data_IF_042748702259
#
_entry.id   IF_042748702259
#
_cell.length_a   1.000
_cell.length_b   1.000
_cell.length_c   1.000
_cell.angle_alpha   90.00
_cell.angle_beta   90.00
_cell.angle_gamma   90.00
#
_symmetry.space_group_name_H-M   'P 1'
#
loop_
_entity.id
_entity.type
_entity.pdbx_description
1 polymer ?
#
# COMPACT_ATOMS: atom_id res chain seq x y z
N UNK A 1 -10.76 -12.67 1.75
CA UNK A 1 -11.79 -11.82 0.67
C UNK A 1 -12.69 -11.94 1.47
N UNK A 2 -13.98 -13.15 1.94
CA UNK A 2 -15.57 -12.56 2.22
C UNK A 2 -15.89 -11.57 3.32
N UNK A 3 -14.64 -11.18 4.59
CA UNK A 3 -14.97 -10.45 4.95
C UNK A 3 -14.87 -8.98 4.59
N UNK A 4 -13.65 -8.42 3.57
CA UNK A 4 -13.45 -7.66 3.02
C UNK A 4 -14.79 -7.21 2.10
N UNK A 5 -15.22 -7.92 1.59
CA UNK A 5 -16.48 -7.99 0.99
C UNK A 5 -17.68 -7.34 1.39
N UNK A 6 -17.89 -8.22 2.71
CA UNK A 6 -19.27 -7.77 3.37
C UNK A 6 -18.85 -6.76 3.96
N UNK A 7 -17.53 -6.29 4.56
CA UNK A 7 -17.58 -5.07 5.21
C UNK A 7 -17.59 -3.64 4.11
N UNK A 8 -17.26 -3.61 2.67
CA UNK A 8 -17.39 -3.18 1.89
C UNK A 8 -19.45 -2.65 1.56
N UNK A 9 -19.75 -3.94 1.51
CA UNK A 9 -20.92 -4.05 1.32
C UNK A 9 -21.96 -3.05 2.75
N UNK A 10 -21.57 -3.34 3.83
CA UNK A 10 -22.32 -2.52 4.55
C UNK A 10 -21.95 -1.55 4.85
N UNK A 11 -20.31 -1.13 5.32
CA UNK A 11 -20.04 0.01 5.72
C UNK A 11 -19.29 1.10 4.68
N UNK A 12 -19.25 0.19 2.96
CA UNK A 12 -18.80 1.25 1.67
C UNK A 12 -20.19 2.11 1.48
N UNK A 13 -19.78 3.57 1.22
CA UNK A 13 -20.72 4.64 0.32
C UNK A 13 -19.84 4.79 -1.04
N UNK A 14 -21.03 4.43 -1.82
CA UNK A 14 -20.93 5.00 -3.60
C UNK A 14 -21.05 6.50 -3.13
N UNK A 15 -20.29 7.22 -3.78
CA UNK A 15 -20.02 8.85 -4.11
C UNK A 15 -20.26 9.19 -5.48
N UNK A 16 -20.08 8.01 -6.29
CA UNK A 16 -20.29 8.34 -7.95
C UNK A 16 -20.40 6.87 -8.47
N UNK A 17 -20.29 6.72 -9.53
CA UNK A 17 -20.03 5.58 -10.73
C UNK A 17 -18.55 4.90 -10.76
N UNK A 18 -17.51 6.08 -9.92
CA UNK A 18 -16.31 5.89 -10.25
C UNK A 18 -15.45 5.66 -8.79
N UNK A 19 -16.51 6.24 -7.79
CA UNK A 19 -16.17 6.39 -6.33
C UNK A 19 -16.81 5.83 -5.02
N UNK A 20 -15.53 4.71 -4.91
CA UNK A 20 -15.84 3.88 -3.15
C UNK A 20 -15.56 4.39 -2.40
N UNK A 21 -15.68 5.25 -1.31
CA UNK A 21 -15.79 5.68 -0.16
C UNK A 21 -15.55 4.84 1.34
N UNK A 22 -14.35 4.56 1.67
CA UNK A 22 -14.27 3.64 2.94
C UNK A 22 -13.51 3.84 4.08
N UNK A 23 -14.07 4.92 3.99
CA UNK A 23 -12.82 5.61 5.37
C UNK A 23 -13.19 5.11 6.87
N UNK A 24 -13.87 4.21 6.85
CA UNK A 24 -14.72 3.57 8.09
C UNK A 24 -13.55 2.49 8.31
N UNK A 25 -12.89 1.58 7.44
CA UNK A 25 -12.19 0.84 8.12
C UNK A 25 -10.87 0.70 7.01
N UNK A 26 -10.48 1.42 6.26
CA UNK A 26 -9.40 1.84 5.28
C UNK A 26 -8.56 3.11 5.17
N UNK A 27 -9.40 4.37 4.21
CA UNK A 27 -8.79 5.42 4.15
C UNK A 27 -8.41 6.03 5.35
N UNK A 28 -8.62 6.02 6.72
CA UNK A 28 -8.90 6.84 7.79
C UNK A 28 -9.23 6.21 8.61
N UNK A 29 -10.27 5.55 9.45
CA UNK A 29 -9.87 4.70 10.28
C UNK A 29 -9.21 3.69 9.94
N UNK A 30 -8.91 3.01 10.56
CA UNK A 30 -8.55 1.31 9.85
C UNK A 30 -8.88 0.05 10.81
N UNK A 31 -9.35 -1.04 10.43
CA UNK A 31 -9.53 -1.95 11.11
C UNK A 31 -8.94 -3.24 11.15
N UNK A 32 -8.20 -3.11 12.37
CA UNK A 32 -6.80 -3.40 12.39
C UNK A 32 -6.84 -5.09 12.11
N UNK A 33 -7.78 -5.81 12.62
CA UNK A 33 -8.71 -7.79 12.56
C UNK A 33 -8.61 -7.48 10.95
N UNK A 34 -9.27 -6.40 10.11
CA UNK A 34 -9.38 -6.84 8.55
C UNK A 34 -8.03 -6.47 8.04
N UNK A 35 -7.28 -5.48 8.47
CA UNK A 35 -5.81 -5.82 7.98
C UNK A 35 -4.93 -6.95 8.05
N UNK A 36 -5.15 -7.79 8.93
CA UNK A 36 -4.54 -8.44 9.31
C UNK A 36 -4.98 -9.48 8.54
N UNK A 37 -6.08 -10.20 8.01
CA UNK A 37 -6.79 -11.11 7.25
C UNK A 37 -6.52 -10.84 5.90
N UNK A 38 -6.33 -9.47 5.85
CA UNK A 38 -5.83 -9.33 4.13
C UNK A 38 -4.39 -9.04 3.82
N UNK A 39 -3.56 -8.94 5.16
CA UNK A 39 -2.21 -9.55 5.14
C UNK A 39 -1.78 -11.02 4.97
N UNK A 40 -2.58 -11.49 5.89
CA UNK A 40 -2.68 -12.99 5.80
C UNK A 40 -2.78 -13.40 4.25
N UNK A 41 -4.00 -12.64 3.97
CA UNK A 41 -3.83 -13.73 2.76
C UNK A 41 -3.00 -13.40 1.73
N UNK A 42 -2.99 -12.00 1.72
CA UNK A 42 -0.97 -11.65 0.66
C UNK A 42 -0.56 -12.57 1.04
N UNK A 43 0.23 -12.53 2.30
CA UNK A 43 1.08 -13.59 2.39
C UNK A 43 0.69 -15.15 2.14
N UNK A 44 0.00 -15.47 1.78
CA UNK A 44 -0.59 -17.19 2.03
C UNK A 44 -0.87 -16.93 0.01
N UNK A 45 -1.18 -16.21 -0.49
CA UNK A 45 -1.03 -16.23 -2.17
C UNK A 45 0.86 -16.04 -2.36
N UNK A 46 1.60 -15.37 -1.90
CA UNK A 46 3.01 -15.30 -1.82
C UNK A 46 4.06 -15.62 -1.47
N UNK A 47 3.52 -16.86 -0.37
CA UNK A 47 4.20 -17.80 0.43
C UNK A 47 5.54 -18.37 -0.50
N UNK A 48 5.35 -18.80 -1.60
CA UNK A 48 6.50 -19.50 -2.75
C UNK A 48 7.32 -18.69 -3.60
N UNK A 49 6.87 -17.48 -3.71
CA UNK A 49 7.62 -16.29 -4.22
C UNK A 49 8.96 -16.32 -4.16
N UNK A 50 9.10 -16.62 -2.52
CA UNK A 50 10.47 -16.16 -2.29
C UNK A 50 10.96 -14.34 -2.29
N UNK A 51 9.48 -13.69 -1.62
CA UNK A 51 9.36 -12.32 -1.41
C UNK A 51 10.31 -12.14 -0.42
N UNK A 52 11.49 -10.79 -0.63
CA UNK A 52 12.28 -10.44 0.31
C UNK A 52 11.81 -9.03 1.16
N UNK A 53 10.82 -8.22 0.68
CA UNK A 53 10.65 -7.17 0.44
C UNK A 53 9.12 -6.48 0.43
N UNK A 54 8.34 -5.63 0.83
CA UNK A 54 7.42 -5.14 0.45
C UNK A 54 7.65 -3.97 0.12
N UNK A 55 7.24 -3.70 -0.88
CA UNK A 55 6.98 -1.92 -1.29
C UNK A 55 5.56 -1.45 -1.40
N UNK A 56 5.21 -0.21 -0.35
CA UNK A 56 4.05 0.56 -0.44
C UNK A 56 3.89 1.73 -1.34
N UNK A 57 3.27 2.67 -1.08
CA UNK A 57 2.79 3.93 -0.69
C UNK A 57 2.39 4.54 -0.03
N UNK A 58 2.75 5.89 0.99
CA UNK A 58 2.05 6.55 1.49
C UNK A 58 0.82 6.93 1.39
N UNK A 59 -0.63 6.79 1.76
CA UNK A 59 -0.73 6.27 3.73
C UNK A 59 -1.27 5.03 3.31
N UNK A 60 -2.35 5.33 2.88
CA UNK A 60 -3.31 4.10 2.49
C UNK A 60 -3.21 2.50 2.60
N UNK A 61 -2.17 2.64 2.04
CA UNK A 61 -0.90 1.25 1.55
C UNK A 61 -0.22 0.45 2.81
N UNK A 62 0.40 1.33 3.35
CA UNK A 62 0.38 1.16 4.89
C UNK A 62 0.16 -0.42 5.73
N UNK A 63 -0.86 0.35 5.77
CA UNK A 63 -1.73 -1.04 7.23
C UNK A 63 -1.69 -2.38 6.37
N UNK A 64 -1.87 -2.29 5.20
CA UNK A 64 -2.31 -3.71 4.69
C UNK A 64 -1.20 -4.32 4.42
N UNK A 65 0.53 -3.57 3.63
CA UNK A 65 1.93 -3.61 3.19
C UNK A 65 2.36 -4.54 4.86
N UNK A 66 2.07 -3.41 5.75
CA UNK A 66 2.49 -4.38 7.41
C UNK A 66 2.43 -5.17 7.69
N UNK A 67 1.09 -5.12 7.77
CA UNK A 67 0.38 -7.31 7.95
C UNK A 67 0.60 -7.87 7.42
N UNK A 68 0.87 -7.65 5.67
CA UNK A 68 1.68 -8.96 4.64
C UNK A 68 3.27 -8.92 5.24
N UNK A 69 4.13 -7.99 5.83
CA UNK A 69 5.31 -8.06 5.80
C UNK A 69 5.01 -8.76 6.95
N UNK A 70 4.43 -8.72 8.20
CA UNK A 70 4.33 -9.38 9.51
C UNK A 70 4.24 -10.62 9.08
N UNK A 71 3.59 -11.10 8.59
CA UNK A 71 3.69 -12.83 8.24
C UNK A 71 4.15 -13.08 7.07
N UNK A 72 4.85 -12.43 6.30
CA UNK A 72 5.98 -13.28 5.58
C UNK A 72 7.50 -12.68 6.20
N UNK A 73 7.59 -12.36 7.23
CA UNK A 73 8.63 -12.30 7.96
C UNK A 73 9.69 -11.40 7.09
N UNK A 74 9.39 -10.57 6.36
CA UNK A 74 9.66 -9.09 5.37
C UNK A 74 9.81 -7.73 5.67
N UNK A 75 11.03 -6.97 5.89
CA UNK A 75 10.61 -5.47 5.49
C UNK A 75 9.55 -5.02 4.72
N UNK A 76 9.06 -3.87 4.99
CA UNK A 76 8.38 -2.84 4.27
C UNK A 76 8.98 -1.60 4.46
N UNK A 77 9.17 -1.44 2.77
CA UNK A 77 8.85 0.28 2.33
C UNK A 77 7.60 0.83 1.84
N UNK A 78 7.50 2.20 2.35
CA UNK A 78 6.53 2.84 1.90
C UNK A 78 7.44 4.27 1.11
N UNK A 79 6.95 3.91 -0.69
CA UNK A 79 7.73 5.37 -0.83
C UNK A 79 6.55 6.55 -0.41
N UNK A 80 6.96 7.84 -0.56
CA UNK A 80 7.08 9.10 -0.30
C UNK A 80 6.44 10.37 -1.07
N UNK A 81 5.48 10.81 -0.82
CA UNK A 81 4.92 11.52 -2.21
C UNK A 81 5.47 13.15 -1.97
N UNK A 82 6.02 13.41 -0.42
CA UNK A 82 6.94 14.73 -0.74
C UNK A 82 7.91 14.68 0.00
N UNK A 83 9.20 15.60 -0.38
CA UNK A 83 10.55 15.28 0.33
C UNK A 83 10.70 15.70 1.84
N UNK A 84 10.76 14.82 2.25
CA UNK A 84 10.94 14.94 4.05
C UNK A 84 12.37 15.64 4.33
N UNK A 85 12.40 16.49 5.34
CA UNK A 85 13.59 17.52 5.52
C UNK A 85 14.80 15.63 5.91
N UNK A 86 14.81 15.07 6.21
CA UNK A 86 15.46 13.93 6.28
C UNK A 86 15.71 12.90 5.40
N UNK A 87 15.15 13.19 4.31
CA UNK A 87 15.68 12.33 2.95
C UNK A 87 15.74 12.91 1.67
N UNK A 88 17.58 13.41 2.02
CA UNK A 88 18.43 14.76 1.12
C UNK A 88 19.15 14.41 0.11
N UNK A 89 19.68 12.85 -0.18
CA UNK A 89 20.51 12.51 -1.17
C UNK A 89 20.00 11.10 -1.97
N UNK A 90 20.21 10.98 -3.25
CA UNK A 90 20.51 10.03 -3.78
C UNK A 90 18.95 9.21 -4.23
N UNK A 91 17.85 9.65 -3.69
CA UNK A 91 16.69 9.27 -3.84
C UNK A 91 16.32 8.49 -5.26
N UNK A 92 15.61 7.44 -5.10
CA UNK A 92 14.69 6.77 -6.36
C UNK A 92 13.32 7.46 -6.49
N UNK A 93 13.16 7.90 -7.64
CA UNK A 93 12.38 8.95 -7.88
C UNK A 93 11.56 8.13 -9.03
N UNK A 94 10.18 8.46 -8.60
CA UNK A 94 9.46 8.17 -10.33
C UNK A 94 7.90 9.42 -10.47
N UNK A 95 7.67 9.72 -11.81
CA UNK A 95 6.82 10.54 -11.46
C UNK A 95 5.16 10.03 -11.29
N UNK A 96 4.23 10.05 -11.05
CA UNK A 96 2.98 9.50 -10.40
C UNK A 96 1.64 10.63 -11.56
N UNK A 97 1.13 10.94 -11.99
CA UNK A 97 0.19 11.54 -12.22
C UNK A 97 -1.31 11.80 -12.02
N UNK A 98 -1.76 12.33 -11.44
CA UNK A 98 -3.38 12.37 -10.60
C UNK A 98 -3.90 12.70 -11.24
N UNK A 99 -5.02 12.11 -12.01
CA UNK A 99 -6.53 12.53 -12.85
C UNK A 99 -7.12 13.18 -12.25
N UNK A 100 -7.27 12.81 -11.25
CA UNK A 100 -8.35 13.38 -10.32
C UNK A 100 -7.77 14.71 -9.63
N UNK A 101 -6.46 15.23 -9.68
CA UNK A 101 -6.07 16.39 -9.12
C UNK A 101 -5.52 17.21 -10.99
N UNK A 102 -5.32 16.78 -11.53
CA UNK A 102 -4.55 17.10 -13.00
C UNK A 102 -3.20 17.55 -12.64
N UNK A 103 -2.42 16.89 -11.85
CA UNK A 103 -1.16 17.01 -11.24
C UNK A 103 -0.47 15.72 -11.12
N UNK A 104 0.87 15.94 -11.53
CA UNK A 104 1.96 15.42 -11.50
C UNK A 104 2.73 15.46 -10.04
N UNK A 105 2.82 14.09 -9.22
CA UNK A 105 3.67 13.96 -7.88
C UNK A 105 4.42 13.44 -8.32
N UNK A 106 5.94 13.67 -7.32
CA UNK A 106 7.21 12.90 -8.05
C UNK A 106 6.91 12.09 -6.28
N UNK A 107 6.97 10.99 -6.70
CA UNK A 107 7.35 9.78 -5.26
C UNK A 107 8.69 9.37 -5.04
N UNK A 108 9.26 9.13 -4.14
CA UNK A 108 10.29 8.61 -3.74
C UNK A 108 10.53 7.43 -2.59
N UNK A 109 11.74 6.82 -2.80
CA UNK A 109 12.65 5.89 -1.60
C UNK A 109 14.22 6.05 -1.58
N UNK A 110 14.09 5.82 -0.41
CA UNK A 110 16.02 5.93 -0.40
C UNK A 110 16.70 4.58 -0.57
N UNK A 111 17.81 4.48 -1.80
CA UNK A 111 18.19 3.77 -2.23
C UNK A 111 18.63 2.49 -0.70
N UNK A 112 19.31 2.87 0.06
CA UNK A 112 19.77 2.36 1.00
C UNK A 112 19.13 1.10 1.84
N UNK A 113 17.35 1.17 1.41
CA UNK A 113 16.70 0.12 2.06
C UNK A 113 16.22 -0.99 0.88
N UNK A 114 16.88 -0.67 -0.31
CA UNK A 114 16.23 -1.49 -1.78
C UNK A 114 17.40 -1.72 -2.61
N UNK A 115 17.68 -3.42 -2.68
CA UNK A 115 19.00 -3.68 -3.59
C UNK A 115 18.82 -4.94 -4.61
N UNK A 116 19.81 -5.01 -5.27
CA UNK A 116 19.26 -5.03 -6.52
C UNK A 116 18.86 -6.80 -6.49
N UNK A 117 19.13 -7.02 -5.28
CA UNK A 117 18.88 -8.68 -4.75
C UNK A 117 17.73 -9.08 -4.85
N UNK A 118 16.60 -7.84 -4.15
CA UNK A 118 15.56 -8.02 -3.55
C UNK A 118 14.75 -8.45 -4.44
N UNK A 119 13.76 -9.45 -3.56
CA UNK A 119 12.30 -9.64 -4.70
C UNK A 119 11.38 -8.98 -4.28
N UNK A 120 10.65 -7.74 -4.89
CA UNK A 120 9.66 -7.31 -4.43
C UNK A 120 8.37 -7.73 -4.16
N UNK A 121 7.27 -7.40 -3.73
CA UNK A 121 6.11 -7.76 -3.63
C UNK A 121 5.58 -6.04 -3.11
N UNK A 122 4.70 -5.68 -4.30
CA UNK A 122 3.75 -4.46 -4.14
C UNK A 122 3.13 -4.35 -3.42
N UNK A 123 2.48 -3.95 -2.69
CA UNK A 123 0.93 -3.96 -2.03
C UNK A 123 0.04 -2.42 -2.05
N UNK A 124 -0.75 -1.86 -2.29
CA UNK A 124 -1.37 -0.60 -2.48
C UNK A 124 -2.55 -0.83 -1.35
N UNK A 125 -3.65 0.04 -1.56
CA UNK A 125 -4.92 -0.02 -1.18
C UNK A 125 -5.78 0.01 -2.12
N UNK A 126 -5.73 0.67 -3.22
CA UNK A 126 -6.81 0.83 -4.31
C UNK A 126 -5.72 0.60 -5.97
N UNK A 127 -6.66 0.17 -7.07
CA UNK A 127 -6.16 -0.50 -8.34
C UNK A 127 -7.10 0.88 -8.79
N UNK A 128 -7.14 1.93 -9.91
CA UNK A 128 -8.33 2.22 -10.70
C UNK A 128 -7.32 3.07 -12.07
N UNK A 129 -8.06 3.38 -12.93
CA UNK A 129 -7.81 3.38 -14.01
C UNK A 129 -8.27 4.80 -14.28
#
# INVERSE_FOLDING_TARGET
MEALHQKIREEGIVLSDQVLKVDAFLNHQIDPALMQLIGDEFARLFADAGVTKIVTIEASGIAPAVMTGLKLGVPVIFARKHQSLTLTENLLTASVYSFTKQTENTVAISPRHLNSSDRVLVIDDFLAN
#
